data_IF_789434470431
#
_entry.id   IF_789434470431
#
_cell.length_a   1.000
_cell.length_b   1.000
_cell.length_c   1.000
_cell.angle_alpha   90.00
_cell.angle_beta   90.00
_cell.angle_gamma   90.00
#
_symmetry.space_group_name_H-M   'P 1'
#
loop_
_entity.id
_entity.type
_entity.pdbx_description
1 polymer ?
#
# COMPACT_ATOMS: atom_id res chain seq x y z
N UNK A 1 21.06 1.27 -10.11
CA UNK A 1 19.93 1.90 -9.56
C UNK A 1 19.47 1.49 -8.43
N UNK A 2 19.48 2.42 -6.85
CA UNK A 2 18.93 1.50 -5.57
C UNK A 2 17.22 1.87 -5.31
N UNK A 3 16.83 1.10 -5.05
CA UNK A 3 15.23 1.41 -4.79
C UNK A 3 14.90 2.44 -3.88
N UNK A 4 14.06 3.56 -4.59
CA UNK A 4 13.42 4.64 -3.94
C UNK A 4 12.33 4.38 -3.24
N UNK A 5 11.79 4.66 -1.88
CA UNK A 5 10.10 4.91 -1.57
C UNK A 5 9.75 5.76 -2.13
N UNK A 6 8.28 5.49 -2.97
CA UNK A 6 7.39 6.69 -3.13
C UNK A 6 6.16 6.87 -2.21
N UNK A 7 5.43 8.05 -1.99
CA UNK A 7 4.25 8.35 -1.29
C UNK A 7 3.21 7.19 -1.60
N UNK A 8 1.98 7.03 -0.58
CA UNK A 8 1.23 6.19 -1.01
C UNK A 8 -0.14 6.69 -2.16
N UNK A 9 0.12 7.99 -2.08
CA UNK A 9 -0.91 8.71 -3.66
C UNK A 9 -0.31 7.88 -4.44
N UNK A 10 1.11 8.16 -4.81
CA UNK A 10 1.72 7.77 -6.14
C UNK A 10 1.71 6.31 -6.20
N UNK A 11 1.74 5.53 -5.24
CA UNK A 11 1.81 3.88 -5.43
C UNK A 11 0.19 3.36 -5.11
N UNK A 12 -0.58 4.42 -4.97
CA UNK A 12 -2.10 3.89 -5.67
C UNK A 12 -2.57 4.42 -6.56
N UNK A 13 -1.71 5.37 -7.43
CA UNK A 13 -1.93 5.63 -8.78
C UNK A 13 -1.38 4.76 -9.65
N UNK A 14 -0.32 4.28 -9.46
CA UNK A 14 0.42 3.41 -9.89
C UNK A 14 -0.19 1.94 -10.34
N UNK A 15 -1.04 1.33 -9.03
CA UNK A 15 -1.51 0.27 -8.56
C UNK A 15 -2.96 0.21 -9.51
N UNK A 16 -3.62 1.68 -9.04
CA UNK A 16 -4.96 1.72 -10.02
C UNK A 16 -4.87 1.55 -11.74
N UNK A 17 -3.58 2.25 -11.60
CA UNK A 17 -3.67 2.42 -13.34
C UNK A 17 -2.93 1.18 -13.86
N UNK A 18 -2.04 0.33 -13.33
CA UNK A 18 -1.88 -0.96 -13.65
C UNK A 18 -2.44 -2.19 -13.59
N UNK A 19 -3.48 -2.85 -12.79
CA UNK A 19 -4.26 -3.31 -12.25
C UNK A 19 -5.21 -4.27 -13.42
N UNK A 20 -5.61 -3.42 -14.06
CA UNK A 20 -6.47 -3.87 -15.15
C UNK A 20 -6.20 -4.25 -16.79
N UNK A 21 -4.96 -2.99 -16.46
CA UNK A 21 -3.71 -3.16 -17.75
C UNK A 21 -3.10 -4.08 -18.09
N UNK A 22 -2.49 -4.59 -16.91
CA UNK A 22 -1.59 -6.02 -16.80
C UNK A 22 -2.35 -7.42 -17.52
N UNK A 23 -1.45 -7.99 -18.51
CA UNK A 23 -2.10 -9.37 -18.61
C UNK A 23 -2.28 -10.66 -17.63
N UNK A 24 -3.45 -11.23 -17.63
CA UNK A 24 -3.41 -11.99 -16.68
C UNK A 24 -2.65 -13.93 -17.15
N UNK A 25 -1.55 -13.89 -16.25
CA UNK A 25 -0.83 -15.04 -16.10
C UNK A 25 -0.99 -16.24 -15.80
N UNK A 26 -2.46 -16.00 -15.29
CA UNK A 26 -2.69 -17.66 -14.57
C UNK A 26 -4.61 -17.71 -14.95
N UNK A 27 -5.60 -17.99 -15.41
CA UNK A 27 -6.66 -18.36 -15.55
C UNK A 27 -7.18 -17.92 -14.05
N UNK A 28 -7.95 -16.94 -14.07
CA UNK A 28 -8.41 -16.49 -12.96
C UNK A 28 -9.51 -16.44 -12.31
N UNK A 29 -10.04 -17.28 -11.67
CA UNK A 29 -12.20 -17.58 -11.27
C UNK A 29 -12.47 -16.29 -11.02
N UNK A 30 -12.01 -15.15 -11.44
CA UNK A 30 -12.82 -13.94 -11.29
C UNK A 30 -13.15 -13.14 -12.57
N UNK A 31 -13.88 -12.53 -12.73
CA UNK A 31 -14.75 -12.29 -14.19
C UNK A 31 -13.67 -11.14 -15.05
N UNK A 32 -13.65 -12.04 -16.30
CA UNK A 32 -12.05 -10.74 -16.93
C UNK A 32 -13.16 -9.27 -17.20
N UNK A 33 -12.07 -7.75 -16.66
CA UNK A 33 -12.33 -6.90 -16.73
C UNK A 33 -12.95 -6.48 -18.01
N UNK A 34 -13.76 -5.73 -17.86
CA UNK A 34 -14.00 -5.17 -19.62
C UNK A 34 -13.65 -3.69 -19.50
N UNK A 35 -13.62 -3.22 -18.76
CA UNK A 35 -13.33 -1.68 -18.11
C UNK A 35 -12.35 -1.17 -17.38
N UNK A 36 -11.23 -0.27 -17.53
CA UNK A 36 -10.53 -0.04 -16.85
C UNK A 36 -10.73 0.69 -15.27
N UNK A 37 -10.51 0.92 -14.08
CA UNK A 37 -10.75 1.23 -12.96
C UNK A 37 -10.90 2.72 -13.20
N UNK A 38 -11.85 2.97 -12.54
CA UNK A 38 -11.88 4.95 -12.63
C UNK A 38 -11.01 5.62 -11.46
N UNK A 39 -10.41 6.60 -11.86
CA UNK A 39 -9.61 7.02 -10.97
C UNK A 39 -9.55 7.01 -9.30
N UNK A 40 -8.47 6.72 -8.87
CA UNK A 40 -8.49 6.39 -7.16
C UNK A 40 -9.18 7.55 -6.45
N UNK A 41 -10.36 7.68 -5.61
CA UNK A 41 -10.91 8.62 -4.58
C UNK A 41 -9.78 8.84 -3.69
N UNK A 42 -9.34 9.25 -3.87
CA UNK A 42 -8.00 10.28 -2.96
C UNK A 42 -7.53 11.67 -2.98
N UNK A 43 -7.41 12.27 -1.93
CA UNK A 43 -7.25 13.98 -2.16
C UNK A 43 -5.49 14.02 -1.37
N UNK A 44 -5.11 13.82 -1.72
CA UNK A 44 -3.27 14.35 -1.68
C UNK A 44 -3.09 15.87 -1.79
N UNK A 45 -3.12 16.30 -0.07
CA UNK A 45 -2.57 17.54 0.46
C UNK A 45 -1.34 18.02 0.35
N UNK A 46 -0.76 18.92 0.09
CA UNK A 46 0.58 19.13 0.50
C UNK A 46 0.57 20.76 0.90
N UNK A 47 0.84 21.07 1.95
CA UNK A 47 1.27 22.18 3.14
C UNK A 47 2.67 22.70 2.63
N UNK A 48 3.11 23.63 2.17
CA UNK A 48 4.32 24.08 1.84
C UNK A 48 4.28 25.40 2.54
N UNK A 49 5.45 25.69 2.87
CA UNK A 49 5.96 26.64 3.80
C UNK A 49 5.85 28.26 3.59
N UNK A 50 5.26 28.64 2.41
CA UNK A 50 4.81 30.08 1.71
C UNK A 50 3.46 29.87 1.80
N UNK A 51 2.39 29.07 2.25
CA UNK A 51 1.24 29.06 2.15
C UNK A 51 0.32 28.94 3.38
N UNK A 52 -0.91 29.50 3.84
CA UNK A 52 -1.49 29.16 4.65
C UNK A 52 -1.96 28.29 4.80
N UNK A 53 -2.39 27.26 5.73
CA UNK A 53 -3.08 25.69 5.89
C UNK A 53 -4.58 25.72 5.37
N UNK A 54 -4.84 27.30 5.55
CA UNK A 54 -6.55 27.17 5.12
C UNK A 54 -6.78 27.49 3.34
N UNK A 55 -5.69 28.20 3.49
CA UNK A 55 -5.89 28.23 1.68
C UNK A 55 -5.51 26.60 0.96
N UNK A 56 -4.71 26.11 1.17
CA UNK A 56 -4.64 24.78 0.99
C UNK A 56 -5.97 23.75 0.86
N UNK A 57 -6.51 23.70 2.40
CA UNK A 57 -7.54 23.00 2.75
C UNK A 57 -8.88 23.43 1.67
N UNK A 58 -9.12 25.01 1.31
CA UNK A 58 -10.07 25.55 0.59
C UNK A 58 -9.88 25.22 -1.17
N UNK A 59 -8.36 25.03 -1.65
CA UNK A 59 -8.12 24.53 -2.72
C UNK A 59 -8.68 23.21 -2.79
N UNK A 60 -8.61 22.40 -1.79
CA UNK A 60 -9.02 21.00 -1.91
C UNK A 60 -10.02 20.77 -1.86
N UNK A 61 -11.10 21.41 -1.30
CA UNK A 61 -12.63 21.66 -1.85
C UNK A 61 -12.91 21.54 -3.10
N UNK A 62 -11.92 22.60 -3.80
CA UNK A 62 -12.33 23.23 -5.08
C UNK A 62 -11.74 21.79 -6.10
N UNK A 63 -10.71 21.86 -5.62
CA UNK A 63 -10.01 20.04 -6.62
C UNK A 63 -11.15 18.90 -5.85
N UNK A 64 -11.51 18.35 -4.93
CA UNK A 64 -11.87 17.18 -4.76
C UNK A 64 -13.64 17.71 -4.54
N UNK A 65 -14.55 17.99 -4.99
CA UNK A 65 -15.65 18.26 -4.49
C UNK A 65 -16.51 16.95 -3.92
N UNK A 66 -16.04 16.02 -3.95
CA UNK A 66 -16.74 14.50 -3.32
C UNK A 66 -15.94 14.96 -1.88
N UNK A 67 -15.34 15.60 -1.35
CA UNK A 67 -14.85 15.78 0.25
C UNK A 67 -16.40 16.19 0.68
N UNK A 68 -16.70 17.27 0.02
CA UNK A 68 -18.54 18.27 -0.01
C UNK A 68 -19.82 16.83 0.52
N UNK A 69 -19.40 16.02 0.07
CA UNK A 69 -20.69 15.27 -0.05
C UNK A 69 -21.47 14.62 1.47
N UNK A 70 -22.74 15.26 1.41
CA UNK A 70 -23.59 14.70 2.48
C UNK A 70 -23.40 13.08 2.80
N UNK A 71 -23.01 13.22 4.33
CA UNK A 71 -23.17 11.51 4.76
C UNK A 71 -21.90 11.27 4.26
N UNK A 72 -20.47 11.23 3.47
CA UNK A 72 -19.35 10.24 3.24
C UNK A 72 -18.39 10.94 4.42
N UNK A 73 -18.11 9.75 4.99
CA UNK A 73 -17.29 9.79 5.86
C UNK A 73 -15.41 9.18 5.55
N UNK A 74 -14.46 9.94 5.89
CA UNK A 74 -13.47 9.80 5.28
C UNK A 74 -12.32 9.21 6.77
N UNK A 75 -11.13 9.16 6.00
CA UNK A 75 -10.19 8.73 7.02
C UNK A 75 -9.10 10.02 6.22
N UNK A 76 -8.09 10.57 7.36
CA UNK A 76 -7.09 11.43 7.21
C UNK A 76 -5.84 10.76 7.83
N UNK A 77 -4.60 11.11 7.13
CA UNK A 77 -3.69 10.31 7.36
C UNK A 77 -2.44 11.20 7.17
N UNK A 78 -1.23 11.83 7.45
CA UNK A 78 0.17 11.55 7.04
C UNK A 78 0.70 10.52 5.73
N UNK A 79 1.39 11.31 4.71
CA UNK A 79 1.64 10.71 3.47
C UNK A 79 3.10 11.31 3.20
N UNK A 80 4.04 11.27 4.57
CA UNK A 80 5.60 10.87 4.59
C UNK A 80 6.23 9.98 4.74
N UNK A 81 6.18 8.82 4.36
CA UNK A 81 6.60 7.07 5.20
C UNK A 81 6.66 7.05 5.92
N UNK A 82 5.77 7.33 7.37
CA UNK A 82 5.59 7.12 8.62
C UNK A 82 4.53 5.98 8.90
N UNK A 83 5.79 4.92 9.15
CA UNK A 83 4.60 3.77 9.80
C UNK A 83 4.25 3.43 10.93
N UNK A 84 2.95 2.82 10.98
CA UNK A 84 2.85 2.68 12.44
C UNK A 84 1.99 3.57 12.96
N UNK A 85 1.39 4.39 11.86
CA UNK A 85 0.31 5.59 12.07
C UNK A 85 -0.66 5.29 12.74
N UNK A 86 -1.03 4.00 12.96
CA UNK A 86 -2.48 4.01 13.86
C UNK A 86 -1.92 3.48 15.82
N UNK A 87 -0.61 3.25 15.78
CA UNK A 87 -0.04 3.04 17.00
C UNK A 87 0.32 4.62 17.56
N UNK A 88 0.39 5.29 16.45
CA UNK A 88 1.25 6.49 16.49
C UNK A 88 -0.31 7.94 17.16
N UNK A 89 -1.36 7.49 16.66
CA UNK A 89 -2.33 8.95 16.80
C UNK A 89 -2.37 9.37 15.69
N UNK A 90 -1.74 8.66 14.32
CA UNK A 90 -1.28 9.94 13.46
C UNK A 90 -2.31 9.18 11.92
N UNK A 91 -4.05 9.09 12.67
CA UNK A 91 -5.40 8.38 12.05
C UNK A 91 -6.29 8.27 12.25
N UNK A 92 -7.33 9.44 11.34
CA UNK A 92 -8.22 9.93 11.77
C UNK A 92 -9.69 9.30 11.29
N UNK A 93 -9.97 8.13 11.93
CA UNK A 93 -11.06 7.21 11.24
C UNK A 93 -12.07 7.49 11.38
N UNK A 94 -13.42 7.39 10.56
CA UNK A 94 -14.88 7.37 10.38
C UNK A 94 -15.01 8.51 10.66
N UNK A 95 -14.88 9.99 10.00
CA UNK A 95 -14.98 11.16 10.35
C UNK A 95 -15.71 11.96 9.45
N UNK A 96 -16.61 13.15 9.67
CA UNK A 96 -16.90 13.71 8.68
C UNK A 96 -15.96 14.78 8.09
N UNK A 97 -16.20 15.34 6.58
CA UNK A 97 -14.84 16.17 5.99
C UNK A 97 -14.70 17.34 7.48
N UNK A 98 -15.55 17.93 7.95
CA UNK A 98 -15.26 19.22 8.68
C UNK A 98 -14.23 18.67 10.10
N UNK A 99 -14.41 17.41 10.60
CA UNK A 99 -13.84 16.85 11.74
C UNK A 99 -12.31 16.61 11.17
N UNK A 100 -12.51 16.03 9.74
CA UNK A 100 -10.94 15.48 9.11
C UNK A 100 -10.67 16.54 8.96
N UNK A 101 -11.05 18.23 8.31
CA UNK A 101 -10.04 19.32 7.98
C UNK A 101 -9.64 19.93 8.73
N UNK A 102 -10.22 19.60 10.22
CA UNK A 102 -9.59 20.56 11.75
C UNK A 102 -8.54 19.41 12.01
N UNK A 103 -8.92 18.09 11.77
CA UNK A 103 -7.61 17.31 12.23
C UNK A 103 -6.49 17.19 11.75
N UNK A 104 -6.49 17.87 10.30
CA UNK A 104 -5.13 18.16 9.00
C UNK A 104 -4.57 19.29 9.27
N UNK A 105 -5.96 20.47 9.90
CA UNK A 105 -5.06 21.92 10.10
C UNK A 105 -4.81 22.15 11.21
N UNK A 106 -4.49 21.44 12.58
CA UNK A 106 -4.36 20.70 14.04
C UNK A 106 -2.62 20.88 13.93
N UNK A 107 -2.37 19.80 12.60
CA UNK A 107 -1.29 19.06 12.39
C UNK A 107 -0.11 19.43 11.15
N UNK A 108 -0.68 20.30 10.48
CA UNK A 108 -0.10 20.37 9.51
C UNK A 108 0.85 21.85 9.51
N UNK A 109 2.01 21.74 8.85
CA UNK A 109 3.01 22.33 9.40
C UNK A 109 3.59 22.78 10.83
N UNK A 110 3.18 21.59 11.19
CA UNK A 110 3.43 21.58 12.81
C UNK A 110 4.74 20.42 13.11
N UNK A 111 5.76 20.49 13.77
CA UNK A 111 6.68 19.45 14.30
C UNK A 111 5.92 18.67 14.97
N UNK A 112 6.15 17.05 14.37
CA UNK A 112 5.32 15.61 14.54
C UNK A 112 6.63 14.89 15.76
N UNK A 113 6.65 14.74 16.66
CA UNK A 113 7.72 13.42 17.31
C UNK A 113 6.81 11.85 16.97
N UNK A 114 7.99 11.27 15.82
CA UNK A 114 7.30 9.92 16.03
C UNK A 114 8.36 8.92 16.07
N UNK A 115 8.15 7.98 17.06
CA UNK A 115 8.93 7.17 18.13
C UNK A 115 10.48 7.97 18.24
N UNK A 116 11.23 7.60 17.50
CA UNK A 116 12.62 8.18 17.82
C UNK A 116 13.34 10.01 16.45
N UNK A 117 12.10 9.65 15.81
CA UNK A 117 12.59 10.69 14.81
C UNK A 117 11.41 12.30 14.73
N UNK A 118 11.65 13.56 14.72
CA UNK A 118 11.61 14.52 14.52
C UNK A 118 11.01 15.11 13.43
N UNK A 119 10.13 15.44 12.95
CA UNK A 119 9.98 16.75 11.51
C UNK A 119 8.46 16.99 11.39
N UNK A 120 8.42 17.48 10.43
CA UNK A 120 7.25 18.94 10.08
C UNK A 120 6.60 17.80 9.26
N UNK A 121 5.07 18.08 9.52
CA UNK A 121 4.07 17.29 8.87
C UNK A 121 3.20 18.33 7.40
N UNK A 122 3.61 17.82 6.07
CA UNK A 122 3.46 18.83 5.09
C UNK A 122 2.45 17.77 4.24
N UNK A 123 2.63 16.99 4.17
CA UNK A 123 1.80 15.82 3.22
C UNK A 123 0.84 14.87 3.72
N UNK A 124 -0.55 14.88 3.67
CA UNK A 124 -1.92 14.53 3.64
C UNK A 124 -2.56 13.64 2.62
N UNK A 125 -2.73 12.73 2.79
CA UNK A 125 -4.20 11.72 2.53
C UNK A 125 -5.45 11.63 3.05
N UNK A 126 -6.75 12.31 1.89
CA UNK A 126 -7.76 11.83 2.63
C UNK A 126 -8.19 10.84 1.56
N UNK A 127 -9.11 10.21 2.20
CA UNK A 127 -9.72 8.52 1.47
C UNK A 127 -11.02 8.79 2.11
N UNK A 128 -12.18 8.04 0.70
CA UNK A 128 -13.38 7.82 1.89
C UNK A 128 -13.24 6.83 2.78
N UNK A 129 -13.62 6.80 3.56
CA UNK A 129 -13.53 5.45 4.79
C UNK A 129 -15.12 4.25 4.03
N UNK A 130 -14.24 3.10 4.23
CA UNK A 130 -14.77 1.56 3.45
C UNK A 130 -14.95 1.41 4.52
N UNK A 131 -16.27 1.28 5.47
CA UNK A 131 -16.50 0.25 6.26
C UNK A 131 -16.53 -1.73 6.21
N UNK A 132 -16.32 -2.14 7.01
CA UNK A 132 -15.76 -3.02 6.90
C UNK A 132 -15.39 -3.96 8.07
N UNK A 133 -15.42 -5.44 8.17
CA UNK A 133 -15.44 -6.25 9.73
C UNK A 133 -13.94 -6.79 9.52
N UNK A 134 -13.58 -6.81 10.53
CA UNK A 134 -12.27 -7.53 10.74
C UNK A 134 -12.10 -8.85 9.95
N UNK A 135 -12.70 -10.09 9.85
CA UNK A 135 -12.21 -10.63 8.86
C UNK A 135 -12.44 -10.30 7.32
N UNK A 136 -12.72 -9.27 7.19
CA UNK A 136 -12.10 -8.57 5.40
C UNK A 136 -10.64 -7.89 5.28
N UNK A 137 -10.16 -8.02 6.09
CA UNK A 137 -8.67 -7.22 6.26
C UNK A 137 -7.71 -8.27 6.04
N UNK A 138 -6.87 -8.08 4.91
CA UNK A 138 -6.00 -9.06 4.30
C UNK A 138 -4.63 -8.27 4.26
N UNK A 139 -3.51 -9.00 4.84
CA UNK A 139 -2.10 -8.76 4.61
C UNK A 139 -1.79 -9.38 3.16
N UNK A 140 -1.25 -8.64 2.29
CA UNK A 140 -0.31 -8.64 1.12
C UNK A 140 0.96 -7.71 0.98
N UNK A 141 2.11 -8.75 0.91
CA UNK A 141 3.42 -8.17 0.91
C UNK A 141 4.20 -8.65 -0.41
N UNK A 142 4.95 -8.19 -1.34
CA UNK A 142 5.87 -8.66 -2.62
C UNK A 142 7.05 -7.70 -2.42
N UNK A 143 7.46 -8.88 -1.50
CA UNK A 143 9.57 -8.09 -1.66
C UNK A 143 10.38 -8.98 -2.51
N UNK A 144 11.06 -7.93 -3.04
CA UNK A 144 12.30 -8.81 -3.93
C UNK A 144 13.56 -9.31 -3.38
N UNK A 145 13.93 -10.21 -2.94
CA UNK A 145 15.10 -10.75 -2.43
C UNK A 145 16.19 -11.16 -3.53
N UNK A 146 17.51 -11.22 -3.42
CA UNK A 146 18.28 -12.06 -4.28
C UNK A 146 18.25 -13.36 -3.68
N UNK A 147 18.20 -14.55 -4.36
CA UNK A 147 18.38 -16.04 -3.83
C UNK A 147 19.70 -15.69 -4.09
N UNK A 148 20.97 -15.77 -2.85
CA UNK A 148 22.14 -16.33 -2.47
C UNK A 148 21.72 -18.07 -2.74
N UNK A 149 22.08 -18.34 -3.60
CA UNK A 149 22.35 -19.55 -3.66
C UNK A 149 23.45 -19.90 -2.95
N UNK A 150 23.48 -20.24 -1.99
CA UNK A 150 24.73 -20.88 -0.98
C UNK A 150 24.71 -22.90 -1.37
N UNK A 151 25.46 -22.70 -2.33
CA UNK A 151 25.51 -24.03 -2.53
C UNK A 151 26.35 -24.53 -1.41
N UNK A 152 25.80 -24.93 -0.19
CA UNK A 152 26.38 -25.63 1.09
C UNK A 152 25.34 -26.61 1.01
N UNK A 153 26.14 -27.94 1.23
CA UNK A 153 25.71 -29.26 1.75
C UNK A 153 25.93 -29.21 3.13
N UNK A 154 24.98 -29.62 3.81
CA UNK A 154 24.96 -29.59 5.20
C UNK A 154 25.54 -28.42 5.95
N UNK A 155 24.66 -28.66 7.61
CA UNK A 155 24.24 -27.40 8.23
C UNK A 155 23.83 -25.81 7.80
N UNK A 156 22.29 -26.38 8.24
CA UNK A 156 21.31 -25.25 8.07
C UNK A 156 21.41 -24.16 9.23
N UNK A 157 21.75 -23.27 8.98
CA UNK A 157 21.08 -21.99 10.39
C UNK A 157 20.11 -21.74 9.96
N UNK A 158 19.37 -22.02 11.36
CA UNK A 158 17.54 -21.47 11.55
C UNK A 158 17.46 -19.97 11.65
N UNK A 159 17.30 -19.17 10.92
CA UNK A 159 16.95 -17.51 10.90
C UNK A 159 15.90 -17.38 11.75
N UNK A 160 15.79 -17.21 12.79
CA UNK A 160 14.58 -16.91 13.75
C UNK A 160 14.39 -15.32 13.82
N UNK A 161 13.06 -15.42 14.68
CA UNK A 161 12.28 -13.84 15.03
C UNK A 161 11.73 -13.85 13.64
N UNK A 162 9.93 -13.25 13.68
CA UNK A 162 9.49 -13.11 14.84
C UNK A 162 7.71 -13.37 14.08
N UNK A 163 7.00 -14.38 15.24
CA UNK A 163 5.62 -14.57 15.20
C UNK A 163 4.60 -13.73 14.31
N UNK A 164 3.86 -14.41 13.09
CA UNK A 164 2.55 -14.45 12.91
C UNK A 164 1.67 -15.81 12.72
N UNK A 165 0.83 -16.62 13.24
CA UNK A 165 0.73 -17.57 12.55
C UNK A 165 0.01 -18.13 11.22
N UNK A 166 0.40 -17.19 10.43
CA UNK A 166 -1.06 -17.45 9.00
C UNK A 166 -0.46 -16.64 7.69
N UNK A 167 0.85 -16.55 7.90
CA UNK A 167 1.58 -16.66 6.17
C UNK A 167 1.21 -17.38 5.24
N UNK A 168 0.89 -17.34 4.31
CA UNK A 168 0.82 -18.31 3.12
C UNK A 168 2.40 -17.24 2.37
N UNK A 169 3.42 -17.92 1.95
CA UNK A 169 4.82 -17.32 1.44
C UNK A 169 4.57 -17.78 0.32
N UNK A 170 4.30 -17.31 -0.79
CA UNK A 170 4.87 -17.43 -2.38
C UNK A 170 5.70 -17.30 -2.72
N UNK A 171 7.08 -18.23 -2.75
CA UNK A 171 8.10 -18.13 -4.03
C UNK A 171 8.05 -18.08 -5.54
N UNK A 172 8.45 -16.53 -6.24
CA UNK A 172 8.34 -16.61 -7.47
C UNK A 172 9.96 -16.54 -7.80
N UNK A 173 10.56 -17.90 -8.07
CA UNK A 173 11.64 -17.97 -9.06
C UNK A 173 11.97 -17.32 -10.03
N UNK A 174 12.88 -16.16 -10.05
CA UNK A 174 13.25 -15.70 -11.08
C UNK A 174 13.29 -16.70 -12.37
N UNK A 175 12.56 -16.08 -13.07
CA UNK A 175 13.28 -16.84 -14.92
C UNK A 175 14.61 -16.98 -15.11
N UNK A 176 14.80 -18.26 -15.00
CA UNK A 176 16.32 -18.21 -15.75
C UNK A 176 16.03 -18.77 -17.12
N UNK A 177 16.08 -17.31 -18.13
CA UNK A 177 15.82 -17.95 -19.32
C UNK A 177 17.32 -18.70 -19.34
N UNK A 178 16.98 -19.78 -19.11
CA UNK A 178 17.99 -21.16 -19.81
C UNK A 178 18.35 -20.88 -21.19
N UNK A 179 19.39 -20.44 -21.67
CA UNK A 179 20.00 -20.81 -23.20
C UNK A 179 19.69 -22.32 -23.44
N UNK A 180 19.35 -22.63 -24.40
CA UNK A 180 18.57 -23.94 -24.47
C UNK A 180 20.05 -25.15 -24.63
N UNK A 181 20.62 -25.60 -23.56
CA UNK A 181 21.43 -26.90 -23.45
C UNK A 181 19.94 -27.68 -23.90
N UNK A 182 20.61 -28.60 -24.88
CA UNK A 182 20.02 -29.96 -25.00
C UNK A 182 20.02 -30.89 -24.04
N UNK A 183 18.52 -31.28 -24.37
CA UNK A 183 18.19 -32.72 -23.71
C UNK A 183 17.11 -33.03 -22.49
N UNK A 184 16.23 -33.42 -22.52
CA UNK A 184 15.40 -34.47 -21.72
C UNK A 184 14.21 -33.97 -20.53
N UNK A 185 12.73 -34.19 -20.75
CA UNK A 185 12.14 -34.02 -19.54
C UNK A 185 12.11 -34.43 -18.14
N UNK A 186 12.20 -33.98 -16.75
CA UNK A 186 11.40 -34.49 -15.41
C UNK A 186 10.47 -33.53 -15.22
N UNK A 187 9.25 -34.45 -15.27
CA UNK A 187 7.90 -33.76 -14.29
C UNK A 187 7.97 -33.68 -12.85
N UNK A 188 7.75 -32.86 -12.43
CA UNK A 188 7.31 -33.12 -11.14
C UNK A 188 6.79 -31.59 -10.84
N UNK A 189 5.90 -31.14 -11.10
CA UNK A 189 4.78 -29.70 -10.38
C UNK A 189 4.10 -30.52 -9.65
N UNK A 190 4.27 -30.44 -8.00
CA UNK A 190 3.31 -30.82 -6.81
C UNK A 190 2.52 -29.26 -7.06
N UNK A 191 1.55 -28.66 -7.35
CA UNK A 191 0.89 -27.80 -6.23
C UNK A 191 -0.10 -28.45 -5.98
N UNK A 192 -0.26 -28.45 -4.39
CA UNK A 192 -1.23 -28.77 -3.78
C UNK A 192 -2.35 -27.78 -3.79
N UNK A 193 -3.60 -28.16 -4.48
CA UNK A 193 -4.46 -27.14 -3.69
C UNK A 193 -5.23 -27.04 -2.74
N UNK A 194 -6.13 -26.58 -2.05
CA UNK A 194 -7.12 -26.18 -0.94
C UNK A 194 -6.57 -25.98 0.21
N UNK A 195 -6.74 -24.54 0.75
CA UNK A 195 -7.62 -25.04 1.94
C UNK A 195 -8.30 -23.44 1.90
N UNK A 196 -10.14 -22.99 1.69
CA UNK A 196 -10.69 -21.97 2.05
C UNK A 196 -11.13 -22.09 3.59
N UNK A 197 -10.93 -20.98 4.31
CA UNK A 197 -11.80 -20.93 5.48
C UNK A 197 -13.41 -19.90 5.04
#
# INVERSE_FOLDING_TARGET
MSAKSIFEADGKAILNYHLTRAKVIKPSPLPASTTHNPPPRLASLHFPEDATVESVLDQAEVTYPWLLQAGAKFVAKPDQLIKRRGKSGLLCLNKSWAEAKAWVAERAGKVQKVESTEGVLRHFLVEPFVPHKQNEEYYININSVRDVSAQSPLIAPFLRLLCFQRFMRCFFPRHKTRLPESHAPSSSTEVRSVAVR
#
